data_IF_484888096737
#
_entry.id   IF_484888096737
#
_cell.length_a   1.000
_cell.length_b   1.000
_cell.length_c   1.000
_cell.angle_alpha   90.00
_cell.angle_beta   90.00
_cell.angle_gamma   90.00
#
_symmetry.space_group_name_H-M   'P 1'
#
loop_
_entity.id
_entity.type
_entity.pdbx_description
1 polymer ?
#
# COMPACT_ATOMS: atom_id res chain seq x y z
N UNK A 1 9.03 -5.78 10.13
CA UNK A 1 8.86 -4.98 8.69
C UNK A 1 10.10 -4.61 8.12
N UNK A 2 9.63 -4.51 6.77
CA UNK A 2 11.04 -4.35 5.79
C UNK A 2 10.15 -2.98 4.85
N UNK A 3 10.82 -1.95 5.83
CA UNK A 3 10.84 -0.54 4.86
C UNK A 3 12.00 -0.46 4.07
N UNK A 4 12.38 -0.19 2.70
CA UNK A 4 13.04 -0.58 1.62
C UNK A 4 13.77 1.00 2.25
N UNK A 5 12.77 2.02 2.10
CA UNK A 5 13.20 3.51 1.34
C UNK A 5 13.57 4.12 2.79
N UNK A 6 13.10 3.35 4.12
CA UNK A 6 13.11 4.06 5.32
C UNK A 6 12.14 5.19 5.72
N UNK A 7 11.22 5.41 4.84
CA UNK A 7 10.23 6.02 4.88
C UNK A 7 9.41 6.24 6.52
N UNK A 8 8.71 7.34 6.69
CA UNK A 8 7.97 7.21 7.84
C UNK A 8 6.83 6.51 7.86
N UNK A 9 6.70 5.72 8.76
CA UNK A 9 5.12 4.89 8.91
C UNK A 9 4.31 6.04 9.44
N UNK A 10 3.34 5.21 9.43
CA UNK A 10 2.14 6.26 9.64
C UNK A 10 1.29 4.90 9.99
N UNK A 11 -0.05 5.28 10.68
CA UNK A 11 -1.27 3.99 10.95
C UNK A 11 -2.16 4.50 10.12
N UNK A 12 -2.39 3.02 9.73
CA UNK A 12 -3.16 3.08 8.57
C UNK A 12 -5.04 2.23 9.21
N UNK A 13 -4.76 1.72 10.29
CA UNK A 13 -6.22 1.25 10.49
C UNK A 13 -7.05 1.89 10.32
N UNK A 14 -8.49 1.11 10.22
CA UNK A 14 -9.78 1.60 9.26
C UNK A 14 -9.45 2.49 8.08
N UNK A 15 -8.48 2.12 7.15
CA UNK A 15 -8.42 2.37 6.27
C UNK A 15 -9.11 1.61 5.18
N UNK A 16 -9.37 2.05 4.18
CA UNK A 16 -10.43 1.39 3.43
C UNK A 16 -9.32 0.72 2.21
N UNK A 17 -9.91 -0.67 1.42
CA UNK A 17 -9.34 -0.80 -0.10
C UNK A 17 -10.32 -0.42 -1.58
N UNK A 18 -9.91 0.28 -2.50
CA UNK A 18 -10.67 -0.17 -3.34
C UNK A 18 -11.13 -0.91 -3.79
N UNK A 19 -10.59 -2.51 -3.81
CA UNK A 19 -11.05 -3.34 -4.73
C UNK A 19 -11.79 -4.30 -3.75
N UNK A 20 -13.17 -5.11 -4.37
CA UNK A 20 -14.10 -5.58 -3.70
C UNK A 20 -13.42 -7.02 -3.86
N UNK A 21 -12.46 -7.71 -4.75
CA UNK A 21 -12.55 -9.55 -4.63
C UNK A 21 -11.28 -9.33 -3.69
N UNK A 22 -11.85 -10.13 -2.40
CA UNK A 22 -10.74 -10.76 -1.56
C UNK A 22 -10.58 -12.36 -1.37
N UNK A 23 -9.72 -13.01 -1.82
CA UNK A 23 -9.41 -14.27 -1.45
C UNK A 23 -10.02 -14.45 -0.01
N UNK A 24 -11.24 -14.80 0.43
CA UNK A 24 -11.24 -15.64 1.95
C UNK A 24 -10.30 -16.18 2.21
N UNK A 25 -9.79 -17.56 2.00
CA UNK A 25 -8.68 -18.64 2.06
C UNK A 25 -7.47 -17.88 2.46
N UNK A 26 -7.45 -16.87 1.64
CA UNK A 26 -5.88 -16.33 1.39
C UNK A 26 -5.63 -14.81 2.48
N UNK A 27 -7.36 -14.67 2.23
CA UNK A 27 -7.55 -13.54 4.05
C UNK A 27 -7.11 -14.45 5.47
N UNK A 28 -7.92 -15.62 5.69
CA UNK A 28 -8.31 -16.19 6.83
C UNK A 28 -6.30 -16.52 6.83
N UNK A 29 -5.28 -17.24 6.01
CA UNK A 29 -3.83 -18.01 6.40
C UNK A 29 -3.34 -16.99 7.04
N UNK A 30 -3.66 -15.49 6.32
CA UNK A 30 -3.22 -13.90 6.78
C UNK A 30 -3.16 -13.77 7.61
N UNK A 31 -4.65 -13.68 8.45
CA UNK A 31 -4.81 -13.26 10.00
C UNK A 31 -4.61 -14.08 10.88
N UNK A 32 -4.60 -15.81 10.49
CA UNK A 32 -3.95 -16.70 11.18
C UNK A 32 -2.72 -16.10 11.81
N UNK A 33 -1.69 -15.91 10.69
CA UNK A 33 -0.02 -15.86 10.72
C UNK A 33 -0.15 -14.34 11.79
N UNK A 34 -1.28 -13.14 11.46
CA UNK A 34 -0.99 -12.03 11.97
C UNK A 34 -1.59 -11.47 13.79
N UNK A 35 -2.23 -12.84 14.14
CA UNK A 35 -3.13 -12.90 15.36
C UNK A 35 -1.97 -13.55 16.08
N UNK A 36 -1.01 -14.22 15.67
CA UNK A 36 0.30 -14.75 16.33
C UNK A 36 1.83 -13.75 16.61
N UNK A 37 1.95 -12.74 14.95
CA UNK A 37 2.92 -12.16 15.07
C UNK A 37 3.01 -10.96 14.77
N UNK A 38 1.84 -10.60 14.84
CA UNK A 38 1.57 -9.47 14.43
C UNK A 38 1.57 -8.88 13.01
N UNK A 39 1.43 -7.74 12.55
CA UNK A 39 2.21 -7.39 10.88
C UNK A 39 3.52 -8.03 10.56
N UNK A 40 3.42 -8.53 9.49
CA UNK A 40 4.48 -9.12 8.85
C UNK A 40 4.77 -9.14 7.49
N UNK A 41 6.05 -8.27 7.26
CA UNK A 41 6.23 -7.75 5.78
C UNK A 41 6.61 -6.50 5.23
N UNK A 42 6.33 -5.57 4.43
CA UNK A 42 6.33 -4.62 3.94
C UNK A 42 5.16 -4.15 4.37
N UNK A 43 5.24 -2.36 4.57
CA UNK A 43 4.02 -1.58 5.39
C UNK A 43 3.63 -1.56 3.45
N UNK A 44 1.89 -1.11 4.05
CA UNK A 44 0.75 -0.73 3.31
C UNK A 44 1.05 0.78 2.31
N UNK A 45 1.55 0.51 1.35
CA UNK A 45 1.20 2.07 0.59
C UNK A 45 -0.19 2.42 0.31
N UNK A 46 -0.39 3.78 0.87
CA UNK A 46 -1.28 4.55 1.17
C UNK A 46 -1.40 6.09 0.30
N UNK A 47 -2.97 6.39 0.33
CA UNK A 47 -3.32 8.01 0.61
C UNK A 47 -4.33 8.33 1.42
N UNK A 48 -2.96 8.72 2.37
CA UNK A 48 -4.37 8.92 3.83
C UNK A 48 -4.89 10.30 3.49
N UNK A 49 -5.06 11.30 2.87
CA UNK A 49 -6.13 12.09 2.23
C UNK A 49 -7.47 11.50 1.84
N UNK A 50 -7.13 10.49 1.36
CA UNK A 50 -8.42 9.56 1.03
C UNK A 50 -8.75 8.45 1.91
N UNK A 51 -7.75 8.11 3.15
CA UNK A 51 -7.80 6.87 4.02
C UNK A 51 -8.36 5.91 3.12
N UNK A 52 -7.25 5.64 2.12
CA UNK A 52 -7.27 4.29 1.13
C UNK A 52 -6.07 3.66 0.97
N UNK A 53 -6.12 2.82 1.35
CA UNK A 53 -5.01 1.60 0.51
C UNK A 53 -5.08 1.55 -0.40
N UNK A 54 -3.76 2.12 -1.27
CA UNK A 54 -2.61 1.89 -2.45
C UNK A 54 -2.33 0.36 -2.82
N UNK A 55 -1.99 -0.46 -1.49
CA UNK A 55 -1.57 -1.67 -1.91
C UNK A 55 -2.29 -2.94 -0.85
N UNK A 56 -2.01 -3.73 -0.85
CA UNK A 56 -2.44 -5.41 0.23
C UNK A 56 -3.28 -5.39 0.87
N UNK A 57 -4.61 -5.26 -0.09
CA UNK A 57 -5.88 -5.57 -0.24
C UNK A 57 -6.24 -6.84 1.08
N UNK A 58 -5.70 -7.72 0.48
CA UNK A 58 -5.61 -8.80 1.13
C UNK A 58 -5.34 -8.80 3.26
N UNK A 59 -3.84 -7.80 2.64
CA UNK A 59 -3.72 -7.77 4.61
C UNK A 59 -4.22 -6.71 4.95
N UNK A 60 -4.96 -5.75 4.60
CA UNK A 60 -5.48 -4.82 5.67
C UNK A 60 -6.83 -5.64 5.81
N UNK A 61 -7.24 -6.14 5.24
CA UNK A 61 -8.18 -7.23 5.42
C UNK A 61 -7.91 -8.64 6.35
N UNK A 62 -6.90 -8.39 6.33
CA UNK A 62 -6.20 -9.50 7.34
C UNK A 62 -6.15 -9.19 8.91
N UNK A 63 -5.56 -7.98 8.45
CA UNK A 63 -5.49 -7.37 9.67
C UNK A 63 -6.63 -6.77 10.74
N UNK A 64 -7.65 -6.31 10.21
CA UNK A 64 -8.79 -6.27 10.54
C UNK A 64 -9.28 -7.57 11.56
N UNK A 65 -9.11 -8.54 10.17
CA UNK A 65 -9.49 -9.71 11.07
C UNK A 65 -9.44 -10.12 12.00
N UNK A 66 -8.07 -10.24 12.56
CA UNK A 66 -6.40 -10.68 13.30
C UNK A 66 -6.72 -9.38 14.11
N UNK A 67 -7.98 -8.13 14.23
CA UNK A 67 -8.67 -7.66 15.31
C UNK A 67 -6.83 -6.41 15.65
N UNK A 68 -5.77 -6.11 14.90
CA UNK A 68 -4.61 -5.67 15.07
C UNK A 68 -4.76 -4.00 15.22
N UNK A 69 -3.93 -3.69 16.17
CA UNK A 69 -3.94 -2.23 16.82
C UNK A 69 -3.58 -1.41 15.99
N UNK A 70 -2.65 -1.38 15.26
CA UNK A 70 -1.91 -0.85 14.15
C UNK A 70 -1.64 -1.37 12.82
N UNK A 71 -1.83 -0.73 12.04
CA UNK A 71 -1.45 -1.15 10.52
C UNK A 71 -0.59 -0.68 9.90
N UNK A 72 0.55 -0.61 10.20
CA UNK A 72 2.14 0.21 9.49
C UNK A 72 1.86 0.65 8.10
N UNK A 73 1.99 1.87 7.55
CA UNK A 73 1.98 2.07 6.17
C UNK A 73 2.67 3.62 5.80
N UNK A 74 2.91 3.79 4.68
CA UNK A 74 3.97 4.95 4.05
C UNK A 74 3.14 5.37 3.49
N UNK A 75 3.17 6.40 3.09
CA UNK A 75 2.69 7.41 1.70
C UNK A 75 2.61 7.43 0.46
N UNK A 76 2.33 6.94 -0.78
CA UNK A 76 2.32 6.92 -2.08
C UNK A 76 3.71 7.72 -2.39
N UNK A 77 3.50 9.34 -1.89
CA UNK A 77 3.88 10.39 -2.57
C UNK A 77 5.29 10.65 -1.88
N UNK A 78 5.70 10.11 -0.90
CA UNK A 78 6.54 9.95 -0.25
C UNK A 78 7.73 8.74 -0.92
N UNK A 79 7.35 7.88 -1.23
CA UNK A 79 8.05 6.86 -2.03
C UNK A 79 8.08 7.47 -3.62
N UNK A 80 7.25 8.17 -4.41
CA UNK A 80 8.19 9.23 -5.55
C UNK A 80 8.93 10.25 -4.70
N UNK A 81 8.83 10.74 -3.97
CA UNK A 81 9.64 11.89 -3.11
C UNK A 81 11.33 11.02 -3.10
N UNK A 82 11.52 9.70 -2.47
CA UNK A 82 12.59 9.02 -2.28
C UNK A 82 12.77 8.82 -3.72
N UNK A 83 12.28 8.71 -4.63
CA UNK A 83 12.96 8.49 -6.17
C UNK A 83 13.57 9.40 -6.56
N UNK A 84 13.28 11.05 -6.29
CA UNK A 84 13.33 12.16 -6.60
C UNK A 84 12.16 12.39 -8.24
N UNK A 85 11.34 12.19 -7.78
CA UNK A 85 9.73 11.95 -8.80
C UNK A 85 9.16 12.99 -7.75
N UNK A 86 8.63 13.87 -8.24
CA UNK A 86 7.62 14.35 -7.96
C UNK A 86 5.47 14.11 -8.38
N UNK A 87 4.52 13.40 -7.73
CA UNK A 87 3.57 12.47 -7.85
C UNK A 87 2.97 13.41 -8.71
N UNK A 88 2.57 14.71 -7.86
CA UNK A 88 1.70 15.26 -8.67
C UNK A 88 1.88 16.22 -9.56
N UNK A 89 3.46 16.60 -9.34
CA UNK A 89 3.19 16.98 -11.10
C UNK A 89 3.07 16.26 -12.41
N UNK A 90 3.76 14.75 -11.84
CA UNK A 90 3.61 13.64 -12.68
C UNK A 90 2.11 13.64 -13.05
N UNK A 91 1.21 13.72 -12.53
CA UNK A 91 0.06 13.65 -12.39
C UNK A 91 -0.78 14.89 -13.23
N UNK A 92 -0.50 15.56 -12.89
CA UNK A 92 -0.55 17.10 -13.58
C UNK A 92 -0.44 17.28 -15.28
N UNK A 93 1.11 16.81 -15.67
CA UNK A 93 1.85 16.89 -16.67
C UNK A 93 1.00 14.97 -17.41
N UNK A 94 1.14 14.63 -17.18
CA UNK A 94 -0.08 13.63 -18.02
C UNK A 94 -1.07 13.33 -18.14
N UNK A 95 -2.35 14.17 -17.09
CA UNK A 95 -3.59 14.21 -16.95
C UNK A 95 -4.05 12.92 -16.68
N UNK A 96 -3.30 12.53 -15.38
CA UNK A 96 -3.63 11.00 -14.75
C UNK A 96 -4.27 11.67 -13.31
N UNK A 97 -5.10 10.43 -12.71
CA UNK A 97 -5.78 10.34 -11.64
C UNK A 97 -4.95 9.42 -10.75
N UNK A 98 -4.56 9.84 -10.02
CA UNK A 98 -4.14 9.05 -8.87
C UNK A 98 -4.66 7.86 -8.66
N UNK A 99 -6.05 7.84 -8.15
CA UNK A 99 -7.00 6.80 -7.55
C UNK A 99 -7.41 5.78 -9.03
N UNK A 100 -7.20 6.34 -9.80
CA UNK A 100 -7.90 5.57 -10.78
C UNK A 100 -7.44 5.11 -12.46
N UNK A 101 -5.71 5.91 -12.67
CA UNK A 101 -4.52 5.47 -13.52
C UNK A 101 -3.37 5.06 -12.73
N UNK A 102 -4.12 3.90 -11.70
CA UNK A 102 -3.22 3.68 -11.29
C UNK A 102 -1.99 2.85 -11.60
N UNK A 103 -1.91 1.64 -12.53
CA UNK A 103 -1.13 1.58 -13.38
C UNK A 103 0.00 2.17 -13.61
N UNK A 104 -0.78 3.39 -14.89
CA UNK A 104 -0.10 4.64 -14.96
C UNK A 104 0.56 5.23 -14.24
N UNK A 105 0.59 5.84 -13.09
CA UNK A 105 0.91 6.26 -12.04
C UNK A 105 2.19 5.59 -11.41
N UNK A 106 2.31 4.25 -11.80
CA UNK A 106 2.85 3.17 -10.72
C UNK A 106 4.61 3.44 -11.84
N UNK A 107 3.95 3.48 -13.29
CA UNK A 107 5.26 3.23 -13.93
C UNK A 107 6.31 4.06 -13.95
N UNK A 108 6.19 4.90 -13.24
CA UNK A 108 7.43 6.17 -13.36
C UNK A 108 8.46 5.99 -11.54
N UNK A 109 7.71 4.92 -10.97
CA UNK A 109 8.56 4.25 -10.09
C UNK A 109 9.35 3.03 -10.68
N UNK A 110 10.62 2.80 -9.69
CA UNK A 110 11.37 1.52 -10.55
C UNK A 110 11.10 0.24 -10.28
N UNK A 111 11.18 -0.45 -10.75
CA UNK A 111 10.86 -1.81 -11.10
C UNK A 111 11.00 -2.58 -9.21
N UNK A 112 12.49 -2.47 -8.91
CA UNK A 112 12.34 -2.71 -8.01
C UNK A 112 11.99 -2.13 -6.25
N UNK A 113 11.48 -1.06 -6.84
CA UNK A 113 10.69 -0.25 -5.85
C UNK A 113 9.92 -0.68 -5.70
N UNK A 114 8.98 -0.88 -6.96
CA UNK A 114 7.49 -1.33 -6.75
C UNK A 114 7.41 -3.01 -6.47
N UNK A 115 8.21 -3.73 -6.93
CA UNK A 115 8.34 -5.05 -6.28
C UNK A 115 8.36 -4.74 -4.45
N UNK A 116 9.43 -4.01 -3.52
CA UNK A 116 9.30 -4.06 -2.77
C UNK A 116 8.34 -3.52 -1.59
N UNK A 117 7.12 -2.80 -2.32
CA UNK A 117 6.33 -1.77 -1.65
C UNK A 117 5.25 -3.05 -2.44
N UNK A 118 4.71 -4.02 -3.25
CA UNK A 118 4.06 -4.73 -3.35
C UNK A 118 3.06 -3.47 -4.56
N UNK A 119 3.37 -3.16 -5.32
CA UNK A 119 3.19 -1.79 -5.88
C UNK A 119 2.55 -2.98 -7.69
N UNK A 120 3.84 -3.90 -8.23
CA UNK A 120 3.41 -5.11 -8.96
C UNK A 120 2.41 -5.13 -9.42
N UNK A 121 1.42 -5.94 -8.38
CA UNK A 121 0.07 -6.57 -8.82
C UNK A 121 -0.75 -5.26 -9.30
N UNK A 122 -0.27 -4.20 -9.52
CA UNK A 122 -1.86 -3.25 -10.07
C UNK A 122 -1.03 -2.58 -10.96
N UNK A 123 0.53 -3.22 -11.81
CA UNK A 123 0.59 -2.63 -13.15
C UNK A 123 0.75 -3.70 -14.34
#
# INVERSE_FOLDING_TARGET
>A
MHNPLNLDIIDATGFATGQPDRDAGHVNEIAASMETHGWHGAPLVVLSDYARAYTGTHRLAAAEQADLDYVPAVELADIFEACDLDLLQICEDEDLSILEDRPEVLRHLPDDIRAAYGLDDIC
#
